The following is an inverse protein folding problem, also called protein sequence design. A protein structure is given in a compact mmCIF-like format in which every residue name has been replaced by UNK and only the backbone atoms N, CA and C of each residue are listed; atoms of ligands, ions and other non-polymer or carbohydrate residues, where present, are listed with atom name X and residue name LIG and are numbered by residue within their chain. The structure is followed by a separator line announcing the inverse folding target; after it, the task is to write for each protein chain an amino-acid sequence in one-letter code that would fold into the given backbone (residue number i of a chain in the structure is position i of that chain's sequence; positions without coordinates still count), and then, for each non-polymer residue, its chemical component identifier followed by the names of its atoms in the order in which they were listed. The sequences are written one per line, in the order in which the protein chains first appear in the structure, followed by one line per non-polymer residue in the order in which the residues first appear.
data_IF_449973029855
#
_entry.id   IF_449973029855
#
_cell.length_a   1.000
_cell.length_b   1.000
_cell.length_c   1.000
_cell.angle_alpha   90.00
_cell.angle_beta   90.00
_cell.angle_gamma   90.00
#
_symmetry.space_group_name_H-M   'P 1'
#
loop_
_entity.id
_entity.type
_entity.pdbx_description
1 polymer ?
#
# COMPACT_ATOMS: atom_id res chain seq x y z
N UNK A 1 -25.64 -20.60 8.01
CA UNK A 1 -23.99 -20.79 8.24
C UNK A 1 -23.78 -19.55 8.67
N UNK A 2 -22.68 -19.63 9.75
CA UNK A 2 -22.10 -18.39 9.97
C UNK A 2 -21.06 -17.96 9.63
N UNK A 3 -20.64 -17.12 8.95
CA UNK A 3 -19.84 -16.79 7.89
C UNK A 3 -18.92 -15.88 8.71
N UNK A 4 -17.37 -16.03 8.97
CA UNK A 4 -16.58 -15.69 9.09
C UNK A 4 -16.59 -14.48 8.52
N UNK A 5 -16.17 -13.17 9.68
CA UNK A 5 -16.04 -11.74 8.58
C UNK A 5 -14.35 -11.32 8.51
N UNK A 6 -13.77 -11.81 8.37
CA UNK A 6 -12.31 -11.92 8.18
C UNK A 6 -11.69 -12.07 6.37
N UNK A 7 -12.87 -12.46 5.65
CA UNK A 7 -13.11 -12.77 4.04
C UNK A 7 -14.11 -12.34 3.86
N UNK A 8 -14.25 -11.70 2.67
CA UNK A 8 -15.59 -11.58 1.27
C UNK A 8 -15.70 -13.24 1.09
N UNK A 9 -17.19 -13.33 1.33
CA UNK A 9 -17.99 -14.63 1.05
C UNK A 9 -19.29 -14.17 -0.19
N UNK A 10 -18.31 -15.29 -1.36
CA UNK A 10 -19.15 -14.80 -2.48
C UNK A 10 -21.20 -14.74 -1.94
N UNK A 11 -21.08 -15.27 -0.84
CA UNK A 11 -22.93 -15.57 -0.81
C UNK A 11 -22.88 -14.64 0.21
N UNK A 12 -22.18 -13.83 0.38
CA UNK A 12 -22.69 -13.07 2.02
C UNK A 12 -23.27 -11.75 1.08
N UNK A 13 -24.58 -10.96 1.94
CA UNK A 13 -25.13 -9.72 1.44
C UNK A 13 -24.80 -8.63 1.39
N UNK A 14 -23.42 -8.83 1.63
CA UNK A 14 -22.54 -7.35 1.38
C UNK A 14 -22.07 -7.54 0.14
N UNK A 15 -21.86 -8.58 -0.37
CA UNK A 15 -21.00 -9.15 -1.95
C UNK A 15 -21.19 -7.99 -3.44
N UNK A 16 -22.39 -7.81 -2.82
CA UNK A 16 -22.77 -6.84 -4.48
C UNK A 16 -22.79 -5.78 -4.01
N UNK A 17 -22.66 -4.94 -2.84
CA UNK A 17 -23.48 -3.93 -1.97
C UNK A 17 -22.31 -2.77 -2.41
N UNK A 18 -22.46 -1.35 -3.66
CA UNK A 18 -21.91 -0.63 -4.06
C UNK A 18 -21.59 0.42 -2.81
N UNK A 19 -22.03 0.39 -1.78
CA UNK A 19 -21.72 1.41 -0.70
C UNK A 19 -20.68 1.09 0.27
N UNK A 20 -20.66 -0.38 0.46
CA UNK A 20 -19.74 -0.80 1.01
C UNK A 20 -18.48 -0.97 0.28
N UNK A 21 -18.35 -1.56 -1.22
CA UNK A 21 -17.18 -1.97 -1.71
C UNK A 21 -16.61 0.34 -2.10
N UNK A 22 -17.72 0.96 -1.87
CA UNK A 22 -17.03 2.35 -2.69
C UNK A 22 -16.52 2.80 -0.78
N UNK A 23 -17.16 2.20 0.45
CA UNK A 23 -15.79 2.14 1.46
C UNK A 23 -14.98 1.44 1.57
N UNK A 24 -14.90 0.73 1.01
CA UNK A 24 -13.72 0.06 0.98
C UNK A 24 -12.67 0.23 0.25
N UNK A 25 -12.92 0.82 -1.10
CA UNK A 25 -11.92 1.66 -1.66
C UNK A 25 -11.66 3.09 -0.69
N UNK A 26 -12.42 3.47 -0.48
CA UNK A 26 -11.76 4.91 0.41
C UNK A 26 -10.80 4.30 1.09
N UNK A 27 -11.31 3.15 1.75
CA UNK A 27 -9.87 2.95 3.06
C UNK A 27 -9.19 1.93 2.83
N UNK A 28 -8.63 1.44 1.75
CA UNK A 28 -7.59 0.58 1.26
C UNK A 28 -7.25 1.18 0.05
N UNK A 29 -7.61 1.53 -0.35
CA UNK A 29 -6.85 1.88 -1.89
C UNK A 29 -5.30 2.74 -1.64
N UNK A 30 -4.46 2.76 -1.02
CA UNK A 30 -3.17 3.08 -1.25
C UNK A 30 -2.79 1.91 -1.63
N UNK A 31 -1.78 2.19 -2.71
CA UNK A 31 -0.61 1.27 -3.65
C UNK A 31 0.20 1.95 -3.71
N UNK A 32 1.55 1.29 -3.70
CA UNK A 32 2.72 1.97 -4.25
C UNK A 32 2.48 2.03 -5.49
N UNK A 33 2.91 3.05 -6.37
CA UNK A 33 2.88 3.48 -7.54
C UNK A 33 4.09 2.19 -8.58
N UNK A 34 4.06 2.18 -9.55
CA UNK A 34 4.45 1.31 -10.34
C UNK A 34 5.94 1.79 -10.87
N UNK A 35 7.17 1.56 -10.42
CA UNK A 35 8.02 2.12 -10.89
C UNK A 35 8.81 1.40 -11.97
N UNK A 36 9.07 1.97 -12.64
CA UNK A 36 9.49 1.41 -14.10
C UNK A 36 10.81 1.44 -14.04
N UNK A 37 12.07 1.80 -12.77
CA UNK A 37 12.94 1.02 -12.60
C UNK A 37 13.28 -0.68 -12.56
N UNK A 38 12.17 -0.99 -11.70
CA UNK A 38 11.85 -2.14 -11.12
C UNK A 38 11.08 -3.07 -12.06
N UNK A 39 11.06 -2.89 -13.14
CA UNK A 39 9.32 -3.86 -14.11
C UNK A 39 9.57 -5.59 -13.82
N UNK A 40 10.35 -6.42 -12.97
CA UNK A 40 10.39 -7.20 -12.57
C UNK A 40 8.91 -7.69 -11.57
N UNK A 41 8.65 -9.35 -11.59
CA UNK A 41 7.99 -9.47 -10.69
C UNK A 41 8.46 -9.90 -9.63
N UNK A 42 9.60 -9.99 -9.21
CA UNK A 42 10.47 -9.84 -7.75
C UNK A 42 10.81 -8.81 -7.38
N UNK A 43 10.48 -8.61 -6.41
CA UNK A 43 10.47 -6.49 -6.01
C UNK A 43 11.44 -6.58 -4.67
N UNK A 44 11.90 -7.72 -4.70
CA UNK A 44 12.83 -7.45 -3.75
C UNK A 44 14.20 -6.41 -3.90
N UNK A 45 14.65 -6.17 -4.79
CA UNK A 45 15.59 -4.79 -5.35
C UNK A 45 14.17 -3.34 -5.26
N UNK A 46 13.51 -3.57 -5.66
CA UNK A 46 12.61 -2.10 -5.00
C UNK A 46 12.60 -2.10 -3.45
N UNK A 47 12.08 -3.23 -2.99
CA UNK A 47 11.94 -2.72 -1.46
C UNK A 47 13.12 -2.04 -1.12
N UNK A 48 14.47 -3.10 -1.08
CA UNK A 48 15.47 -2.30 -0.61
C UNK A 48 15.53 -1.01 -1.12
N UNK A 49 15.66 -0.21 -2.46
CA UNK A 49 16.15 0.99 -2.92
C UNK A 49 15.46 1.83 -2.10
N UNK A 50 14.20 1.90 -1.97
CA UNK A 50 13.22 2.55 -1.13
C UNK A 50 13.24 2.68 0.30
N UNK A 51 14.25 1.53 0.67
CA UNK A 51 14.58 1.69 2.36
C UNK A 51 15.42 2.38 2.48
N UNK A 52 16.23 2.26 1.51
CA UNK A 52 17.75 3.11 1.63
C UNK A 52 17.48 4.86 1.23
N UNK A 53 16.38 4.94 0.39
CA UNK A 53 15.84 6.07 -0.05
C UNK A 53 14.99 7.06 1.21
N UNK A 54 14.39 6.17 1.83
CA UNK A 54 14.04 6.69 3.36
C UNK A 54 14.88 7.21 4.47
N UNK A 55 15.89 6.34 4.47
CA UNK A 55 16.83 6.60 5.67
C UNK A 55 17.95 8.17 4.86
N UNK A 56 18.18 8.21 3.64
CA UNK A 56 18.84 8.82 3.30
C UNK A 56 18.15 10.23 3.14
N UNK A 57 17.20 10.31 2.40
CA UNK A 57 16.42 11.38 2.52
C UNK A 57 15.97 11.80 4.44
N UNK A 58 15.96 11.02 5.46
CA UNK A 58 15.62 11.95 6.68
C UNK A 58 17.00 12.06 7.08
N UNK A 59 18.62 11.72 6.54
CA UNK A 59 19.49 12.38 6.96
C UNK A 59 19.88 13.58 6.49
N UNK A 60 20.03 13.71 5.39
CA UNK A 60 20.12 15.14 3.77
C UNK A 60 18.90 15.97 4.44
N UNK A 61 17.59 15.65 4.64
CA UNK A 61 16.53 16.73 4.54
C UNK A 61 16.05 16.93 5.71
N UNK A 62 16.33 16.13 6.96
CA UNK A 62 15.17 16.16 8.16
C UNK A 62 14.31 15.30 8.40
N UNK A 63 13.64 14.95 9.44
CA UNK A 63 12.87 14.13 9.96
C UNK A 63 11.38 14.89 9.43
N UNK A 64 11.18 15.33 9.32
CA UNK A 64 9.83 16.53 9.26
C UNK A 64 9.86 16.40 7.67
N UNK A 65 10.58 16.45 6.86
CA UNK A 65 10.25 16.34 5.36
C UNK A 65 9.46 15.80 4.85
N UNK A 66 7.97 16.47 4.38
CA UNK A 66 7.03 15.75 4.06
C UNK A 66 6.90 14.75 3.22
N UNK A 67 7.78 14.86 1.74
CA UNK A 67 8.23 14.08 0.73
C UNK A 67 9.01 12.44 1.11
N UNK A 68 9.75 12.33 2.32
CA UNK A 68 10.08 11.57 2.62
C UNK A 68 9.34 10.45 3.11
N UNK A 69 8.15 10.66 3.51
CA UNK A 69 6.87 9.78 3.77
C UNK A 69 6.53 8.97 2.58
N UNK A 70 6.97 9.50 1.67
CA UNK A 70 6.55 8.70 0.60
C UNK A 70 7.02 7.52 0.19
N UNK A 71 8.54 7.73 0.42
CA UNK A 71 9.82 6.22 0.40
C UNK A 71 9.18 5.46 1.38
N UNK A 72 8.61 5.34 2.98
CA UNK A 72 8.15 5.36 4.20
C UNK A 72 6.91 4.35 3.76
N UNK A 73 5.80 5.27 3.43
CA UNK A 73 4.68 4.19 2.64
C UNK A 73 5.21 3.11 1.47
N UNK A 74 6.67 3.64 0.53
CA UNK A 74 6.12 2.27 -0.13
C UNK A 74 7.45 1.34 -0.08
N UNK A 75 8.07 1.08 1.07
CA UNK A 75 9.39 0.20 1.61
C UNK A 75 8.06 -0.58 3.23
N UNK A 76 7.14 -0.10 3.44
CA UNK A 76 6.27 -0.73 4.37
C UNK A 76 5.44 -1.54 4.06
#
# INVERSE_FOLDING_TARGET
QQFSSAIRHPDSPVWFDKEHNEKLKKDLLWAAPYDARFPQVRKQRQCFAYYVDFHRCNELMGKDYKPCKFFQNVYK
#
